data_IF_491431973959
#
_entry.id   IF_491431973959
#
_cell.length_a   1.000
_cell.length_b   1.000
_cell.length_c   1.000
_cell.angle_alpha   90.00
_cell.angle_beta   90.00
_cell.angle_gamma   90.00
#
_symmetry.space_group_name_H-M   'P 1'
#
loop_
_entity.id
_entity.type
_entity.pdbx_description
1 polymer ?
#
# COMPACT_ATOMS: atom_id res chain seq x y z
N UNK A 1 -12.49 -15.71 -12.30
CA UNK A 1 -12.34 -14.57 -11.86
C UNK A 1 -13.73 -13.81 -11.01
N UNK A 2 -14.53 -13.64 -11.63
CA UNK A 2 -16.30 -13.12 -10.90
C UNK A 2 -16.49 -13.39 -9.56
N UNK A 3 -16.00 -15.01 -9.08
CA UNK A 3 -16.17 -15.40 -8.16
C UNK A 3 -15.10 -15.25 -6.80
N UNK A 4 -13.83 -14.62 -7.41
CA UNK A 4 -12.65 -14.84 -6.73
C UNK A 4 -12.66 -12.76 -6.23
N UNK A 5 -13.01 -12.08 -7.26
CA UNK A 5 -13.46 -10.93 -6.55
C UNK A 5 -14.90 -10.13 -7.02
N UNK A 6 -15.95 -10.45 -5.75
CA UNK A 6 -16.88 -10.19 -6.16
C UNK A 6 -17.58 -8.47 -6.31
N UNK A 7 -16.56 -7.98 -5.61
CA UNK A 7 -16.57 -6.62 -5.20
C UNK A 7 -16.24 -5.65 -6.38
N UNK A 8 -15.44 -6.21 -8.03
CA UNK A 8 -15.27 -5.43 -9.00
C UNK A 8 -16.38 -5.67 -9.69
N UNK A 9 -16.84 -4.14 -10.00
CA UNK A 9 -17.22 -3.90 -11.58
C UNK A 9 -17.58 -4.75 -12.62
N UNK A 10 -18.54 -5.50 -13.53
CA UNK A 10 -18.71 -5.92 -14.04
C UNK A 10 -17.33 -5.60 -15.50
N UNK A 11 -17.70 -4.27 -15.72
CA UNK A 11 -16.51 -3.48 -16.60
C UNK A 11 -15.18 -3.25 -16.00
N UNK A 12 -15.19 -3.40 -15.03
CA UNK A 12 -13.83 -3.34 -14.55
C UNK A 12 -13.32 -4.69 -15.03
N UNK A 13 -13.48 -5.71 -14.94
CA UNK A 13 -13.38 -7.24 -15.17
C UNK A 13 -13.35 -7.28 -16.78
N UNK A 14 -14.22 -6.95 -17.08
CA UNK A 14 -13.96 -7.23 -18.72
C UNK A 14 -12.55 -6.09 -19.27
N UNK A 15 -12.63 -4.83 -18.79
CA UNK A 15 -10.94 -3.82 -18.73
C UNK A 15 -9.73 -4.93 -18.83
N UNK A 16 -10.11 -5.71 -17.53
CA UNK A 16 -8.90 -6.27 -16.87
C UNK A 16 -8.52 -7.83 -17.40
N UNK A 17 -9.70 -8.24 -17.69
CA UNK A 17 -8.94 -9.86 -19.23
C UNK A 17 -8.51 -9.07 -20.42
N UNK A 18 -8.58 -8.04 -20.88
CA UNK A 18 -8.25 -7.49 -22.16
C UNK A 18 -7.08 -6.96 -22.02
N UNK A 19 -6.60 -5.98 -21.09
CA UNK A 19 -5.63 -5.67 -20.55
C UNK A 19 -4.05 -6.11 -20.97
N UNK A 20 -3.54 -5.68 -21.39
CA UNK A 20 -2.07 -5.83 -21.92
C UNK A 20 -0.76 -4.61 -21.36
N UNK A 21 0.39 -4.92 -21.00
CA UNK A 21 0.96 -3.72 -20.50
C UNK A 21 1.48 -3.32 -21.60
N UNK A 22 1.75 -2.06 -22.69
CA UNK A 22 2.29 -1.74 -23.29
C UNK A 22 3.73 -0.77 -23.21
N UNK A 23 4.81 -1.66 -23.35
CA UNK A 23 6.35 -1.65 -23.07
C UNK A 23 6.80 -0.39 -23.23
N UNK A 24 6.10 0.42 -24.05
CA UNK A 24 6.41 2.11 -24.89
C UNK A 24 6.29 2.68 -23.75
N UNK A 25 4.90 2.72 -22.71
CA UNK A 25 5.08 3.24 -21.84
C UNK A 25 6.36 3.44 -20.17
N UNK A 26 7.12 2.58 -20.56
CA UNK A 26 8.01 2.79 -19.38
C UNK A 26 9.69 2.96 -20.16
N UNK A 27 9.93 3.74 -19.45
CA UNK A 27 11.70 3.99 -20.00
C UNK A 27 12.17 4.22 -18.70
N UNK A 28 13.48 3.27 -19.56
CA UNK A 28 14.57 2.79 -18.40
C UNK A 28 15.79 3.17 -18.67
N UNK A 29 16.82 4.33 -17.97
CA UNK A 29 18.06 4.98 -18.63
C UNK A 29 18.79 5.07 -17.26
N UNK A 30 19.75 5.03 -17.52
CA UNK A 30 21.24 5.43 -16.58
C UNK A 30 21.14 6.94 -16.38
N UNK A 31 21.43 7.53 -15.68
CA UNK A 31 21.35 9.02 -15.44
C UNK A 31 22.62 9.77 -15.09
N UNK A 32 23.45 8.90 -13.88
CA UNK A 32 24.77 8.60 -14.10
C UNK A 32 25.15 7.22 -13.60
N UNK A 33 26.84 7.23 -13.30
CA UNK A 33 27.25 5.37 -12.83
C UNK A 33 26.63 4.90 -11.92
N UNK A 34 25.70 5.65 -11.05
CA UNK A 34 25.02 5.09 -9.72
C UNK A 34 23.68 4.88 -9.66
N UNK A 35 23.03 5.88 -10.48
CA UNK A 35 21.62 5.82 -10.69
C UNK A 35 20.62 5.42 -11.87
N UNK A 36 20.04 4.65 -11.51
CA UNK A 36 19.03 4.40 -12.74
C UNK A 36 17.81 4.73 -12.52
N UNK A 37 17.28 5.26 -13.86
CA UNK A 37 15.87 6.00 -13.64
C UNK A 37 14.78 5.04 -14.70
N UNK A 38 13.82 4.94 -13.70
CA UNK A 38 12.57 4.17 -14.20
C UNK A 38 11.43 4.89 -14.31
N UNK A 39 10.84 5.41 -15.38
CA UNK A 39 9.51 5.84 -15.62
C UNK A 39 8.26 5.42 -16.04
N UNK A 40 7.40 5.49 -15.98
CA UNK A 40 6.18 4.81 -16.93
C UNK A 40 5.11 6.25 -16.78
N UNK A 41 5.07 6.19 -18.08
CA UNK A 41 3.91 7.44 -18.83
C UNK A 41 3.33 6.69 -19.97
N UNK A 42 1.54 7.39 -19.66
CA UNK A 42 0.90 6.52 -20.26
C UNK A 42 -0.58 7.03 -20.03
N UNK A 43 -2.05 6.93 -20.24
CA UNK A 43 -3.17 6.76 -19.61
C UNK A 43 -2.68 6.33 -18.09
N UNK A 44 -3.49 6.96 -17.39
CA UNK A 44 -3.17 6.77 -16.13
C UNK A 44 -4.01 5.79 -15.66
N UNK A 45 -4.58 4.90 -15.84
CA UNK A 45 -5.39 3.36 -16.01
C UNK A 45 -4.37 2.34 -15.95
N UNK A 46 -2.97 2.42 -16.90
CA UNK A 46 -2.23 1.77 -17.49
C UNK A 46 -0.90 2.13 -16.60
N UNK A 47 -0.52 3.45 -16.55
CA UNK A 47 0.77 3.72 -15.89
C UNK A 47 0.87 3.23 -14.58
N UNK A 48 -0.37 3.68 -13.73
CA UNK A 48 -0.78 3.28 -11.85
C UNK A 48 -0.22 1.98 -12.40
N UNK A 49 -0.74 0.77 -13.42
CA UNK A 49 -0.61 -0.55 -13.09
C UNK A 49 1.30 -1.16 -13.07
N UNK A 50 2.03 -0.24 -13.82
CA UNK A 50 3.30 -0.43 -13.71
C UNK A 50 4.36 -0.50 -12.06
N UNK A 51 3.70 0.13 -11.67
CA UNK A 51 4.62 0.37 -10.13
C UNK A 51 4.75 -1.34 -9.49
N UNK A 52 3.91 -2.58 -9.39
CA UNK A 52 3.90 -3.37 -8.99
C UNK A 52 5.07 -4.47 -9.98
N UNK A 53 4.80 -4.74 -11.00
CA UNK A 53 5.61 -5.11 -11.76
C UNK A 53 7.11 -4.30 -11.76
N UNK A 54 7.17 -3.36 -12.24
CA UNK A 54 8.85 -2.79 -12.06
C UNK A 54 9.61 -2.66 -10.85
N UNK A 55 8.80 -2.48 -9.50
CA UNK A 55 9.66 -2.50 -8.46
C UNK A 55 9.40 -3.94 -8.27
N UNK A 56 8.76 -5.55 -7.97
CA UNK A 56 9.04 -6.24 -8.12
C UNK A 56 10.72 -7.18 -8.94
N UNK A 57 10.33 -6.81 -9.70
CA UNK A 57 11.04 -7.22 -11.44
C UNK A 57 12.54 -6.79 -10.80
N UNK A 58 12.96 -5.28 -10.42
CA UNK A 58 13.46 -4.55 -9.89
C UNK A 58 14.97 -5.35 -8.98
N UNK A 59 13.69 -5.59 -7.68
CA UNK A 59 13.71 -6.31 -6.34
C UNK A 59 14.58 -7.32 -7.19
N UNK A 60 14.04 -8.73 -7.70
CA UNK A 60 14.61 -9.69 -8.37
C UNK A 60 15.85 -9.78 -8.71
N UNK A 61 15.67 -8.72 -9.82
CA UNK A 61 17.37 -8.87 -10.59
C UNK A 61 18.25 -8.23 -9.91
N UNK A 62 17.86 -6.75 -8.87
CA UNK A 62 18.85 -6.76 -7.86
C UNK A 62 19.26 -7.77 -7.04
N UNK A 63 19.10 -8.52 -6.46
CA UNK A 63 18.96 -9.75 -5.54
C UNK A 63 19.96 -10.85 -7.28
N UNK A 64 19.53 -11.24 -7.47
CA UNK A 64 20.41 -11.94 -8.72
C UNK A 64 22.17 -11.09 -8.91
N UNK A 65 21.89 -10.05 -9.59
CA UNK A 65 23.41 -9.38 -9.97
C UNK A 65 24.33 -9.21 -8.43
N UNK A 66 23.49 -9.03 -7.54
CA UNK A 66 24.26 -8.98 -6.26
C UNK A 66 24.60 -10.09 -5.32
N UNK A 67 24.70 -11.87 -6.53
CA UNK A 67 25.08 -13.02 -5.65
C UNK A 67 24.24 -13.21 -5.02
N UNK A 68 22.80 -13.20 -4.57
CA UNK A 68 22.01 -13.60 -4.31
C UNK A 68 20.63 -13.76 -4.68
N UNK A 69 20.78 -14.58 -5.70
CA UNK A 69 19.80 -14.66 -6.82
C UNK A 69 19.03 -16.20 -6.20
N UNK A 70 18.07 -16.55 -7.00
CA UNK A 70 17.31 -17.70 -6.50
C UNK A 70 18.12 -19.26 -6.48
N UNK A 71 19.44 -18.90 -7.39
CA UNK A 71 20.14 -20.44 -7.11
C UNK A 71 20.99 -20.49 -6.11
N UNK A 72 21.21 -19.32 -5.51
CA UNK A 72 21.86 -19.48 -4.09
C UNK A 72 21.80 -19.10 -2.69
N UNK A 73 19.99 -19.45 -2.87
CA UNK A 73 19.02 -19.15 -1.58
C UNK A 73 18.26 -20.69 -1.59
N UNK A 74 18.02 -21.15 -0.39
CA UNK A 74 17.29 -22.02 0.08
C UNK A 74 15.52 -21.53 -0.09
N UNK A 75 15.08 -21.65 -0.83
CA UNK A 75 13.51 -21.33 -0.69
C UNK A 75 12.84 -21.95 0.19
N UNK A 76 13.13 -23.21 0.63
CA UNK A 76 11.98 -24.16 1.75
C UNK A 76 12.00 -23.28 3.48
N UNK A 77 13.84 -22.91 3.15
CA UNK A 77 13.72 -22.12 4.46
C UNK A 77 12.96 -21.24 4.86
N UNK A 78 13.62 -20.49 3.58
CA UNK A 78 12.49 -19.01 3.78
C UNK A 78 11.45 -19.38 3.94
N UNK A 79 10.72 -20.06 3.37
CA UNK A 79 8.99 -20.41 3.68
C UNK A 79 8.66 -21.33 4.77
N UNK A 80 9.72 -22.04 4.96
CA UNK A 80 9.45 -22.40 6.38
C UNK A 80 9.83 -21.40 7.94
N UNK A 81 10.54 -20.88 7.63
CA UNK A 81 10.95 -19.42 8.17
C UNK A 81 9.33 -18.16 8.50
N UNK A 82 8.58 -17.86 7.39
CA UNK A 82 7.77 -17.47 7.59
C UNK A 82 6.53 -18.06 7.65
N UNK A 83 6.33 -19.97 7.65
CA UNK A 83 5.25 -20.50 8.54
C UNK A 83 5.73 -20.44 9.90
N UNK A 84 6.61 -20.09 10.39
CA UNK A 84 7.17 -20.53 11.60
C UNK A 84 6.43 -19.16 12.37
N UNK A 85 7.21 -18.02 11.80
CA UNK A 85 6.11 -16.35 11.85
C UNK A 85 4.32 -16.64 11.66
N UNK A 86 3.62 -16.99 10.70
CA UNK A 86 2.77 -17.16 10.74
C UNK A 86 2.06 -18.01 11.67
N UNK A 87 2.35 -18.76 12.47
CA UNK A 87 2.06 -19.73 13.56
C UNK A 87 1.67 -19.00 14.81
N UNK A 88 3.09 -18.34 14.86
CA UNK A 88 3.59 -17.48 16.12
C UNK A 88 2.49 -16.70 16.17
N UNK A 89 1.95 -15.25 15.00
CA UNK A 89 1.40 -15.03 14.78
C UNK A 89 -0.41 -15.42 15.25
N UNK A 90 -0.63 -16.52 14.70
CA UNK A 90 -1.54 -17.19 14.84
C UNK A 90 -2.06 -17.57 16.41
N UNK A 91 -0.85 -18.09 16.64
CA UNK A 91 -0.61 -18.49 18.97
C UNK A 91 -1.05 -16.97 19.40
N UNK A 92 -0.75 -15.94 18.75
CA UNK A 92 -0.96 -14.93 19.35
C UNK A 92 -2.14 -14.18 18.95
N UNK A 93 -3.30 -14.85 17.85
CA UNK A 93 -4.25 -14.45 17.73
C UNK A 93 -4.39 -13.37 16.84
N UNK A 94 -3.36 -12.86 15.99
CA UNK A 94 -2.55 -11.58 15.59
C UNK A 94 -3.05 -11.70 13.87
N UNK A 95 -4.24 -10.78 13.39
CA UNK A 95 -4.90 -11.02 11.84
C UNK A 95 -3.65 -10.67 11.18
N UNK A 96 -3.54 -11.16 10.22
CA UNK A 96 -2.45 -10.96 8.88
C UNK A 96 -2.50 -10.77 7.45
N UNK A 97 -2.04 -10.19 6.85
CA UNK A 97 -1.96 -10.30 5.17
C UNK A 97 -0.76 -10.24 4.99
N UNK A 98 -0.93 -10.51 4.01
CA UNK A 98 0.91 -10.38 3.03
C UNK A 98 0.67 -9.49 1.82
N UNK A 99 1.59 -8.36 2.23
CA UNK A 99 1.89 -7.03 1.67
C UNK A 99 3.09 -7.02 0.89
N UNK A 100 3.42 -8.29 0.57
CA UNK A 100 5.23 -8.37 0.38
C UNK A 100 5.49 -8.14 -1.55
N UNK A 101 4.71 -8.14 -2.38
CA UNK A 101 4.88 -8.36 -3.70
C UNK A 101 5.92 -6.96 -4.32
N UNK A 102 5.86 -5.84 -3.93
CA UNK A 102 6.58 -5.12 -4.28
C UNK A 102 8.11 -5.15 -4.51
N UNK A 103 8.48 -5.49 -3.18
CA UNK A 103 9.65 -6.00 -2.36
C UNK A 103 10.11 -7.20 -2.25
N UNK A 104 9.68 -7.82 -2.73
CA UNK A 104 9.82 -9.66 -2.65
C UNK A 104 11.44 -9.99 -3.11
N UNK A 105 11.71 -10.91 -2.79
CA UNK A 105 13.13 -11.53 -2.75
C UNK A 105 13.01 -11.92 -4.60
N UNK A 106 12.10 -12.94 -4.45
CA UNK A 106 11.81 -13.19 -6.00
C UNK A 106 10.28 -14.07 -6.08
N UNK A 107 9.94 -13.82 -7.30
CA UNK A 107 8.59 -14.46 -7.18
C UNK A 107 8.24 -15.36 -6.96
N UNK A 108 9.68 -16.52 -6.64
CA UNK A 108 9.38 -18.25 -6.16
C UNK A 108 9.56 -18.51 -4.76
N UNK A 109 10.11 -17.12 -4.50
CA UNK A 109 10.35 -17.32 -2.92
C UNK A 109 9.14 -16.38 -2.25
N UNK A 110 8.34 -15.65 -3.43
CA UNK A 110 6.54 -15.25 -2.56
C UNK A 110 5.80 -16.23 -2.59
N UNK A 111 5.97 -16.91 -4.15
CA UNK A 111 4.90 -18.01 -4.16
C UNK A 111 5.10 -19.35 -2.91
N UNK A 112 6.26 -19.50 -2.51
CA UNK A 112 6.46 -20.45 -1.56
C UNK A 112 6.13 -19.86 -0.25
N UNK A 113 6.02 -18.63 0.09
CA UNK A 113 5.95 -17.88 1.11
C UNK A 113 4.05 -17.98 1.50
N UNK A 114 4.10 -17.62 0.36
CA UNK A 114 2.27 -17.34 0.65
C UNK A 114 1.54 -19.02 0.58
N UNK A 115 2.06 -19.52 -0.01
CA UNK A 115 1.62 -21.56 -0.02
C UNK A 115 2.20 -21.91 1.59
N UNK A 116 3.02 -21.29 2.19
CA UNK A 116 3.61 -22.06 3.41
C UNK A 116 2.73 -21.66 4.88
N UNK A 117 2.31 -19.85 4.58
CA UNK A 117 1.64 -18.99 5.45
C UNK A 117 -0.03 -19.73 5.29
N UNK A 118 -0.59 -19.99 3.97
CA UNK A 118 -1.95 -20.55 4.06
C UNK A 118 -1.76 -21.96 4.56
N UNK A 119 -1.25 -22.72 4.66
CA UNK A 119 -0.90 -23.83 5.50
C UNK A 119 -0.67 -23.72 7.12
N UNK A 120 -0.36 -22.35 7.68
CA UNK A 120 -0.55 -22.65 8.76
C UNK A 120 -2.08 -22.67 9.35
N UNK A 121 -2.29 -23.29 10.12
CA UNK A 121 -3.47 -24.34 11.11
C UNK A 121 -3.86 -22.67 11.38
N UNK A 122 -5.18 -22.38 11.38
CA UNK A 122 -6.38 -21.32 11.56
C UNK A 122 -6.07 -20.28 10.92
N UNK A 123 -7.10 -19.01 11.27
CA UNK A 123 -7.57 -18.35 10.57
C UNK A 123 -6.76 -16.37 10.30
N UNK A 124 -5.83 -16.76 11.51
CA UNK A 124 -5.18 -15.31 11.71
C UNK A 124 -4.59 -14.89 9.93
N UNK A 125 -4.31 -16.05 9.43
CA UNK A 125 -3.42 -15.60 8.04
C UNK A 125 -4.72 -15.32 7.55
N UNK A 126 -5.13 -13.76 6.83
CA UNK A 126 -6.65 -13.33 6.19
C UNK A 126 -6.36 -13.51 4.38
N UNK A 127 -5.26 -13.62 4.05
CA UNK A 127 -5.10 -13.48 2.58
C UNK A 127 -4.00 -12.08 1.62
N UNK A 128 -3.58 -12.40 0.58
CA UNK A 128 -2.81 -11.58 0.27
C UNK A 128 -3.02 -10.68 -0.70
N UNK A 129 -2.45 -9.63 -0.66
CA UNK A 129 -2.50 -8.26 -1.68
C UNK A 129 -2.03 -8.89 -3.33
N UNK A 130 -1.61 -9.96 -3.43
CA UNK A 130 -1.09 -10.17 -4.94
C UNK A 130 -2.52 -10.97 -5.64
N UNK A 131 -3.11 -10.50 -6.14
CA UNK A 131 -4.21 -11.04 -7.03
C UNK A 131 -4.01 -12.68 -7.68
N UNK A 132 -2.35 -12.30 -8.36
CA UNK A 132 -1.99 -14.10 -8.95
C UNK A 132 -2.31 -15.26 -8.11
N UNK A 133 -1.55 -14.58 -6.93
CA UNK A 133 -1.08 -15.35 -5.90
C UNK A 133 -2.40 -16.45 -4.77
N UNK A 134 -2.91 -15.09 -4.80
CA UNK A 134 -4.63 -15.06 -4.19
C UNK A 134 -5.54 -16.26 -5.12
N UNK A 135 -5.47 -16.11 -6.35
CA UNK A 135 -6.25 -16.91 -7.48
C UNK A 135 -5.90 -18.24 -7.32
N UNK A 136 -3.95 -18.16 -7.76
CA UNK A 136 -3.31 -20.06 -7.62
C UNK A 136 -3.69 -20.51 -6.46
N UNK A 137 -3.53 -19.98 -5.11
CA UNK A 137 -3.63 -20.68 -3.75
C UNK A 137 -4.98 -20.91 -3.09
N UNK A 138 -6.10 -20.07 -3.95
CA UNK A 138 -7.55 -20.23 -3.21
C UNK A 138 -7.49 -18.78 -2.28
N UNK A 139 -7.22 -17.74 -2.07
CA UNK A 139 -6.91 -16.98 -0.75
C UNK A 139 -7.77 -16.09 -0.98
N UNK A 140 -7.84 -15.60 -0.26
CA UNK A 140 -8.99 -13.69 -0.40
C UNK A 140 -7.81 -12.84 -0.95
N UNK A 141 -8.47 -12.35 -2.10
CA UNK A 141 -7.74 -10.32 -2.63
C UNK A 141 -7.94 -9.57 -1.39
N UNK A 142 -6.91 -9.02 -0.75
CA UNK A 142 -7.10 -8.05 0.35
C UNK A 142 -6.03 -6.95 0.02
N UNK A 143 -6.83 -5.70 0.10
CA UNK A 143 -6.40 -4.45 -0.63
C UNK A 143 -6.91 -3.47 -0.06
N UNK A 144 -6.49 -2.00 -0.76
CA UNK A 144 -6.40 -0.56 0.28
C UNK A 144 -6.63 0.30 -0.82
N UNK A 145 -7.45 1.30 -0.89
CA UNK A 145 -7.12 2.57 -1.56
C UNK A 145 -5.66 3.44 -1.65
N UNK A 146 -4.93 3.39 -3.32
CA UNK A 146 -3.51 3.59 -2.96
C UNK A 146 -3.56 5.11 -3.37
N UNK A 147 -1.90 5.23 -2.74
CA UNK A 147 -1.51 7.20 -3.13
C UNK A 147 -1.42 7.91 -4.29
N UNK A 148 -1.53 7.13 -5.78
CA UNK A 148 -1.65 7.27 -7.25
C UNK A 148 -3.00 7.86 -7.05
N UNK A 149 -4.33 7.18 -6.24
CA UNK A 149 -5.86 7.49 -6.03
C UNK A 149 -5.90 9.17 -6.12
N UNK A 150 -4.85 9.62 -4.95
CA UNK A 150 -5.20 10.44 -4.25
C UNK A 150 -4.17 11.70 -4.97
N UNK A 151 -3.55 11.66 -5.50
CA UNK A 151 -2.20 12.03 -6.05
C UNK A 151 -3.22 12.29 -7.06
N UNK A 152 -3.87 11.40 -8.20
CA UNK A 152 -4.60 12.03 -9.38
C UNK A 152 -5.51 13.03 -9.05
N UNK A 153 -6.22 12.74 -8.13
CA UNK A 153 -7.26 13.74 -7.54
C UNK A 153 -6.70 14.91 -7.15
N UNK A 154 -5.47 14.79 -6.69
CA UNK A 154 -5.23 16.46 -6.58
C UNK A 154 -4.74 17.06 -7.95
N UNK A 155 -4.52 16.51 -9.17
CA UNK A 155 -4.05 16.76 -10.11
C UNK A 155 -5.34 17.80 -11.11
N UNK A 156 -6.37 16.89 -10.67
CA UNK A 156 -7.74 17.02 -11.11
C UNK A 156 -8.70 18.01 -10.34
N UNK A 157 -8.62 18.11 -9.27
CA UNK A 157 -9.14 18.77 -8.54
C UNK A 157 -8.31 19.93 -7.55
N UNK A 158 -7.19 19.77 -7.41
CA UNK A 158 -6.24 20.52 -6.52
C UNK A 158 -6.24 20.10 -4.98
N UNK A 159 -5.34 20.01 -4.44
CA UNK A 159 -4.71 19.76 -3.22
C UNK A 159 -6.05 19.13 -2.14
N UNK A 160 -6.67 20.94 -1.91
CA UNK A 160 -7.33 21.39 -0.71
C UNK A 160 -9.25 20.53 -1.36
N UNK A 161 -9.12 19.81 -2.46
CA UNK A 161 -10.34 19.01 -2.59
C UNK A 161 -9.44 17.42 -2.85
N UNK A 162 -9.05 17.22 -3.21
CA UNK A 162 -7.99 15.99 -3.53
C UNK A 162 -8.69 14.68 -2.40
N UNK A 163 -8.31 14.86 -0.99
CA UNK A 163 -8.89 13.80 -0.73
C UNK A 163 -10.25 13.66 -0.34
N UNK A 164 -11.60 14.73 -0.67
CA UNK A 164 -12.77 14.54 -0.50
C UNK A 164 -12.81 13.87 -1.79
N UNK A 165 -12.86 14.41 -2.88
CA UNK A 165 -12.84 13.75 -4.49
C UNK A 165 -12.82 12.64 -4.66
N UNK A 166 -11.60 11.71 -3.95
CA UNK A 166 -10.81 10.50 -3.74
C UNK A 166 -11.75 9.78 -2.94
N UNK A 167 -12.17 9.89 -1.94
CA UNK A 167 -13.17 9.27 -1.20
C UNK A 167 -14.79 9.40 -2.11
N UNK A 168 -15.47 10.24 -2.23
CA UNK A 168 -16.32 10.56 -3.20
C UNK A 168 -16.66 9.31 -4.56
N UNK A 169 -15.22 9.68 -5.33
CA UNK A 169 -15.44 8.55 -6.74
C UNK A 169 -14.80 7.70 -6.13
N UNK A 170 -14.37 7.35 -5.07
CA UNK A 170 -13.99 5.54 -4.75
C UNK A 170 -15.79 4.90 -5.12
N UNK A 171 -16.33 5.73 -3.39
CA UNK A 171 -17.37 5.21 -3.45
C UNK A 171 -18.81 5.04 -4.52
N UNK A 172 -18.50 5.87 -5.37
CA UNK A 172 -19.35 5.84 -6.66
C UNK A 172 -19.16 4.83 -7.75
N UNK A 173 -18.02 4.09 -7.45
CA UNK A 173 -17.90 2.78 -8.16
C UNK A 173 -18.20 1.76 -6.92
N UNK A 174 -17.24 1.68 -5.83
CA UNK A 174 -17.60 0.70 -5.28
C UNK A 174 -18.97 0.26 -4.51
N UNK A 175 -19.63 1.30 -3.89
CA UNK A 175 -20.66 1.72 -3.22
C UNK A 175 -20.78 1.40 -1.98
N UNK A 176 -19.18 1.76 -1.57
CA UNK A 176 -19.23 0.97 0.36
C UNK A 176 -18.41 -0.25 0.32
N UNK A 177 -18.23 -0.93 -0.77
CA UNK A 177 -17.13 -1.98 -0.88
C UNK A 177 -15.89 -1.25 -1.32
N UNK A 178 -14.80 -2.36 -0.31
CA UNK A 178 -13.48 -2.24 -0.55
C UNK A 178 -13.29 -0.67 0.57
N UNK A 179 -13.62 -0.67 1.25
CA UNK A 179 -14.11 0.90 2.48
C UNK A 179 -12.73 0.37 3.25
N UNK A 180 -11.71 0.33 2.72
CA UNK A 180 -9.95 0.86 3.97
C UNK A 180 -9.56 1.57 3.04
N UNK A 181 -9.37 3.03 4.04
CA UNK A 181 -8.87 4.05 3.04
C UNK A 181 -7.29 4.19 2.99
N UNK A 182 -6.37 4.77 2.53
CA UNK A 182 -5.26 5.57 3.00
C UNK A 182 -5.57 6.89 3.00
N UNK A 183 -4.80 7.26 4.13
CA UNK A 183 -4.90 8.46 4.62
C UNK A 183 -3.81 9.58 4.74
N UNK A 184 -2.79 9.18 4.41
CA UNK A 184 -1.46 10.19 4.39
C UNK A 184 -0.67 10.34 2.98
N UNK A 185 -1.50 10.08 2.06
CA UNK A 185 -0.95 10.89 0.68
C UNK A 185 -0.54 12.14 1.02
N UNK A 186 -1.16 13.35 2.00
CA UNK A 186 -0.57 15.03 2.18
C UNK A 186 -0.73 15.03 4.14
N UNK A 187 -0.46 13.81 4.42
CA UNK A 187 -0.67 13.96 5.92
C UNK A 187 -1.97 12.96 6.28
N UNK A 188 -2.03 12.74 7.28
CA UNK A 188 -3.06 12.07 7.90
C UNK A 188 -3.77 12.97 8.47
N UNK A 189 -3.71 14.45 9.14
CA UNK A 189 -4.28 15.65 9.92
C UNK A 189 -5.38 15.94 8.40
N UNK A 190 -4.01 16.34 7.28
CA UNK A 190 -5.31 16.98 5.82
C UNK A 190 -6.25 15.83 5.90
N UNK A 191 -5.56 14.80 5.83
CA UNK A 191 -6.94 13.90 5.50
C UNK A 191 -8.33 13.92 6.63
N UNK A 192 -8.13 13.60 7.81
CA UNK A 192 -8.89 13.89 8.44
C UNK A 192 -9.77 15.65 8.53
N UNK A 193 -8.89 16.26 8.22
CA UNK A 193 -9.70 16.94 8.07
C UNK A 193 -11.05 17.54 6.71
N UNK A 194 -10.92 16.44 5.73
CA UNK A 194 -12.11 15.93 4.76
C UNK A 194 -12.64 14.99 5.12
N UNK A 195 -12.85 14.33 6.34
CA UNK A 195 -13.12 13.17 6.79
C UNK A 195 -14.41 13.48 7.49
N UNK A 196 -15.25 13.68 6.63
CA UNK A 196 -16.87 13.70 7.39
C UNK A 196 -17.51 12.35 8.71
N UNK A 197 -19.01 12.94 8.98
CA UNK A 197 -19.83 11.74 9.52
C UNK A 197 -19.77 10.47 8.35
N UNK A 198 -20.23 11.68 7.18
CA UNK A 198 -20.81 10.45 5.69
C UNK A 198 -19.76 9.50 5.42
N UNK A 199 -18.56 9.73 5.35
CA UNK A 199 -17.32 9.21 5.03
C UNK A 199 -17.37 8.28 6.01
N UNK A 200 -17.39 8.96 7.24
CA UNK A 200 -16.54 7.87 8.61
C UNK A 200 -17.52 6.91 8.59
N UNK A 201 -18.86 6.99 8.20
CA UNK A 201 -19.76 5.65 8.53
C UNK A 201 -19.85 4.51 7.45
N UNK A 202 -19.19 5.37 5.87
CA UNK A 202 -19.08 4.71 5.22
C UNK A 202 -17.84 3.64 4.65
N UNK A 203 -17.09 4.27 5.07
CA UNK A 203 -15.82 3.00 5.08
C UNK A 203 -16.15 2.16 6.53
N UNK A 204 -15.21 1.29 5.83
CA UNK A 204 -14.84 0.01 7.08
C UNK A 204 -13.90 0.17 7.97
N UNK A 205 -12.71 1.47 7.72
CA UNK A 205 -11.94 1.18 8.42
C UNK A 205 -10.55 2.24 7.62
N UNK A 206 -9.55 2.54 7.89
CA UNK A 206 -7.91 2.95 7.10
C UNK A 206 -6.56 2.21 7.56
N UNK A 207 -5.97 2.36 6.66
CA UNK A 207 -4.24 1.44 6.70
C UNK A 207 -3.41 2.82 7.02
N UNK A 208 -2.87 2.47 8.07
CA UNK A 208 -1.28 3.15 8.70
C UNK A 208 0.04 3.03 7.96
N UNK A 209 0.40 3.70 6.76
CA UNK A 209 1.27 3.85 6.04
C UNK A 209 2.87 4.24 6.22
N UNK A 210 2.90 5.07 7.18
CA UNK A 210 3.22 5.64 7.33
C UNK A 210 3.90 6.59 8.88
N UNK A 211 4.55 6.99 9.60
CA UNK A 211 4.53 7.88 10.92
C UNK A 211 4.31 6.72 12.12
N UNK A 212 4.08 7.59 13.07
CA UNK A 212 3.70 6.37 14.62
C UNK A 212 2.64 5.75 14.61
N UNK A 213 2.53 4.78 14.57
CA UNK A 213 1.35 3.85 14.47
C UNK A 213 0.24 4.19 15.53
N UNK A 214 0.76 4.17 17.13
CA UNK A 214 -0.29 4.91 17.74
C UNK A 214 -0.54 6.25 18.32
N UNK A 215 0.21 7.12 17.66
CA UNK A 215 -0.32 8.57 17.66
C UNK A 215 -1.27 8.44 16.27
N UNK A 216 -1.35 7.79 15.15
CA UNK A 216 -1.94 7.50 14.49
C UNK A 216 -3.56 7.00 14.33
N UNK A 217 -2.94 5.49 15.64
CA UNK A 217 -4.51 5.06 15.88
C UNK A 217 -5.70 6.02 16.71
N UNK A 218 -4.77 7.05 17.69
CA UNK A 218 -5.45 7.65 18.49
C UNK A 218 -6.17 9.01 17.87
N UNK A 219 -5.30 9.19 16.59
CA UNK A 219 -5.64 10.22 15.69
C UNK A 219 -7.50 9.76 15.12
N UNK A 220 -7.49 8.60 14.79
CA UNK A 220 -8.78 8.47 13.97
C UNK A 220 -9.72 7.52 14.96
N UNK A 221 -9.18 7.37 16.52
CA UNK A 221 -10.37 6.87 17.17
C UNK A 221 -11.20 8.43 18.04
N UNK A 222 -10.51 9.29 18.10
CA UNK A 222 -10.78 10.58 18.44
C UNK A 222 -11.66 11.52 17.52
N UNK A 223 -11.30 11.12 15.88
CA UNK A 223 -11.64 11.57 14.86
C UNK A 223 -13.33 11.00 14.77
N UNK A 224 -13.08 9.53 14.94
CA UNK A 224 -14.97 8.39 14.83
C UNK A 224 -15.45 9.32 16.30
N UNK A 225 -14.75 9.27 17.55
CA UNK A 225 -15.41 9.89 18.79
C UNK A 225 -16.55 11.31 18.28
N UNK A 226 -15.56 12.44 18.26
CA UNK A 226 -15.90 13.59 17.28
C UNK A 226 -17.48 13.30 16.44
N UNK A 227 -17.35 12.60 15.34
CA UNK A 227 -18.21 12.20 14.35
C UNK A 227 -19.37 11.23 14.88
N UNK A 228 -19.49 11.18 16.27
CA UNK A 228 -20.33 10.28 16.68
C UNK A 228 -20.16 9.04 16.28
N UNK A 229 -19.01 8.48 15.84
CA UNK A 229 -19.06 6.66 15.44
C UNK A 229 -18.38 6.01 16.70
N UNK A 230 -18.62 4.55 16.78
CA UNK A 230 -18.22 3.94 17.41
C UNK A 230 -16.81 3.13 17.03
N UNK A 231 -15.58 3.74 17.28
CA UNK A 231 -14.36 3.38 16.65
C UNK A 231 -14.08 1.61 16.72
N UNK A 232 -14.84 1.07 17.91
CA UNK A 232 -14.94 -0.26 17.87
C UNK A 232 -15.33 -1.09 16.62
N UNK A 233 -16.58 -0.73 15.95
CA UNK A 233 -16.67 -1.03 14.55
C UNK A 233 -16.11 -0.29 13.49
N UNK A 234 -14.78 -0.51 13.43
CA UNK A 234 -13.95 0.21 12.47
C UNK A 234 -12.38 -0.56 12.16
N UNK A 235 -12.01 -0.74 11.01
CA UNK A 235 -10.46 -1.38 11.33
C UNK A 235 -9.64 -0.44 10.72
N UNK A 236 -8.61 -1.26 11.91
CA UNK A 236 -7.60 -0.16 11.64
C UNK A 236 -6.33 -1.46 10.96
N UNK A 237 -5.81 -0.80 10.14
CA UNK A 237 -5.01 -1.53 9.53
C UNK A 237 -3.24 -1.03 9.73
N UNK A 238 -2.26 -1.77 9.84
CA UNK A 238 -0.76 -1.19 10.30
C UNK A 238 -0.25 -2.07 8.96
N UNK A 239 0.90 -1.25 8.21
CA UNK A 239 1.42 -1.53 7.29
C UNK A 239 2.97 -1.02 7.33
N UNK A 240 3.23 -0.23 8.12
CA UNK A 240 4.63 0.51 7.80
C UNK A 240 5.43 -0.14 9.29
N UNK A 241 6.65 -0.55 8.67
CA UNK A 241 7.84 -0.78 9.34
C UNK A 241 7.18 -2.41 10.17
N UNK A 242 6.54 -2.95 9.60
CA UNK A 242 6.09 -4.33 10.58
C UNK A 242 7.17 -5.22 10.52
N UNK A 243 8.51 -6.03 11.24
CA UNK A 243 9.58 -6.40 10.77
C UNK A 243 9.81 -7.10 11.86
N UNK A 244 9.20 -7.48 13.08
CA UNK A 244 9.24 -8.23 13.97
C UNK A 244 7.71 -8.51 14.99
N UNK A 245 8.24 -9.56 15.70
CA UNK A 245 6.98 -10.05 16.57
C UNK A 245 6.87 -8.98 17.81
N UNK A 246 7.91 -8.84 17.91
CA UNK A 246 7.57 -7.96 19.33
C UNK A 246 6.64 -6.24 19.08
N UNK A 247 7.40 -5.98 17.95
CA UNK A 247 6.05 -4.91 17.78
C UNK A 247 4.42 -5.56 17.00
N UNK A 248 4.33 -6.80 16.78
CA UNK A 248 2.85 -6.95 16.23
C UNK A 248 2.28 -7.03 17.50
N UNK A 249 3.11 -8.02 18.43
CA UNK A 249 2.30 -8.00 19.76
C UNK A 249 2.20 -6.80 20.24
N UNK A 250 2.94 -5.91 20.10
CA UNK A 250 2.50 -4.15 21.12
C UNK A 250 1.80 -3.59 20.34
N UNK A 251 1.02 -3.87 18.97
CA UNK A 251 0.27 -2.99 17.78
C UNK A 251 -0.61 -4.12 18.46
N UNK A 252 -0.94 -5.12 18.32
CA UNK A 252 -1.63 -6.27 19.22
C UNK A 252 -2.45 -6.21 20.11
N UNK A 253 -1.73 -5.70 21.11
CA UNK A 253 -2.11 -5.35 23.01
C UNK A 253 -2.56 -3.98 22.49
N UNK A 254 -1.67 -2.85 21.96
CA UNK A 254 -2.87 -1.88 22.26
C UNK A 254 -4.44 -1.55 21.96
N UNK A 255 -4.21 -2.40 20.81
CA UNK A 255 -5.81 -2.57 19.88
C UNK A 255 -7.16 -3.03 20.93
N UNK A 256 -6.14 -4.27 21.60
CA UNK A 256 -7.05 -5.14 22.13
C UNK A 256 -7.71 -4.41 23.59
N UNK A 257 -7.14 -3.53 24.30
CA UNK A 257 -6.79 -2.70 25.35
C UNK A 257 -8.45 -1.82 25.11
N UNK A 258 -7.98 -1.35 24.02
CA UNK A 258 -8.97 -0.25 23.62
C UNK A 258 -10.09 -1.16 23.05
N UNK A 259 -10.34 -2.52 22.50
CA UNK A 259 -11.56 -3.16 21.95
C UNK A 259 -11.39 -3.02 20.55
N UNK A 260 -10.24 -2.53 19.67
CA UNK A 260 -10.32 -1.94 18.01
C UNK A 260 -9.50 -3.15 17.79
N UNK A 261 -10.86 -3.30 16.36
CA UNK A 261 -10.96 -4.63 15.26
C UNK A 261 -9.08 -3.84 14.68
N UNK A 262 -8.59 -4.97 14.40
CA UNK A 262 -7.49 -4.72 13.91
C UNK A 262 -6.52 -5.97 12.73
N UNK A 263 -5.70 -5.47 11.69
CA UNK A 263 -4.75 -6.45 10.98
C UNK A 263 -3.27 -6.31 10.69
N UNK A 264 -2.69 -6.66 10.21
CA UNK A 264 -1.64 -6.53 10.30
C UNK A 264 -0.83 -6.45 8.38
N UNK A 265 -0.38 -5.97 7.69
CA UNK A 265 0.03 -5.72 6.03
C UNK A 265 1.45 -5.89 6.82
N UNK A 266 1.42 -7.52 5.96
CA UNK A 266 3.45 -7.35 6.57
C UNK A 266 3.77 -7.96 4.70
N UNK A 267 5.18 -7.03 4.99
CA UNK A 267 5.60 -7.10 3.71
C UNK A 267 6.81 -7.68 3.61
N UNK A 268 8.31 -7.24 3.45
CA UNK A 268 9.52 -7.55 3.42
C UNK A 268 9.82 -8.79 4.33
N UNK A 269 9.35 -8.70 5.93
CA UNK A 269 9.74 -9.40 6.74
C UNK A 269 9.03 -10.98 6.43
N UNK A 270 7.96 -11.06 5.18
CA UNK A 270 7.72 -12.25 4.83
C UNK A 270 8.41 -12.77 3.82
N UNK A 271 8.40 -11.94 2.55
CA UNK A 271 8.83 -12.11 1.47
C UNK A 271 10.14 -11.90 1.15
N UNK A 272 10.87 -11.07 1.83
CA UNK A 272 12.70 -10.87 1.21
C UNK A 272 13.23 -11.24 2.70
N UNK A 273 12.74 -11.98 3.83
CA UNK A 273 13.59 -12.78 4.71
C UNK A 273 14.51 -13.69 4.79
N UNK A 274 15.60 -13.40 4.15
CA UNK A 274 16.87 -14.36 3.55
C UNK A 274 17.76 -13.83 4.22
N UNK A 275 18.48 -14.64 4.86
CA UNK A 275 19.98 -14.37 5.24
C UNK A 275 21.04 -13.71 4.11
N UNK A 276 21.54 -12.74 4.79
CA UNK A 276 22.92 -12.08 3.91
C UNK A 276 22.09 -10.92 3.20
N UNK A 277 21.04 -11.01 3.09
CA UNK A 277 19.83 -10.19 1.84
C UNK A 277 19.40 -8.78 2.43
N UNK A 278 19.84 -7.48 1.44
CA UNK A 278 19.60 -6.12 1.88
C UNK A 278 18.26 -6.26 1.13
N UNK A 279 17.33 -6.18 1.99
CA UNK A 279 15.64 -5.53 1.47
C UNK A 279 15.65 -4.51 0.86
N UNK A 280 15.66 -4.14 -0.19
CA UNK A 280 15.53 -3.02 -0.90
C UNK A 280 14.36 -1.50 -0.36
N UNK A 281 14.20 -0.94 -0.03
CA UNK A 281 13.57 0.16 0.13
C UNK A 281 12.75 1.06 -1.09
N UNK A 282 12.35 0.42 -2.10
CA UNK A 282 11.79 0.90 -3.56
C UNK A 282 10.32 1.65 -3.69
N UNK A 283 9.80 2.79 -3.99
CA UNK A 283 8.95 2.83 -4.39
C UNK A 283 8.69 3.33 -5.58
N UNK A 284 7.51 3.42 -6.23
CA UNK A 284 7.32 4.25 -7.37
C UNK A 284 5.93 5.27 -7.20
N UNK A 285 6.05 6.69 -7.20
CA UNK A 285 4.23 7.39 -7.44
C UNK A 285 4.55 8.26 -8.54
N UNK A 286 3.04 8.60 -8.47
CA UNK A 286 3.09 9.34 -9.75
C UNK A 286 3.62 10.64 -9.54
N UNK A 287 4.35 11.80 -10.15
CA UNK A 287 4.77 12.89 -9.99
C UNK A 287 4.50 13.99 -10.82
N UNK A 288 3.75 13.74 -12.13
CA UNK A 288 3.01 14.28 -12.79
C UNK A 288 1.38 13.61 -13.41
N UNK A 289 0.66 14.27 -13.64
CA UNK A 289 0.03 14.29 -14.64
C UNK A 289 -0.69 14.86 -15.49
N UNK A 290 -1.87 15.14 -17.01
CA UNK A 290 -2.18 15.54 -17.68
C UNK A 290 -3.27 15.78 -18.26
N UNK A 291 -4.58 16.06 -18.31
CA UNK A 291 -5.74 16.07 -18.59
C UNK A 291 -5.61 16.30 -20.27
N UNK A 292 -4.39 16.89 -20.96
CA UNK A 292 -4.74 16.75 -22.37
C UNK A 292 -4.56 15.60 -22.83
N UNK A 293 -5.01 14.78 -23.73
CA UNK A 293 -4.69 13.77 -24.27
C UNK A 293 -3.53 13.83 -25.54
N UNK A 294 -3.20 15.11 -25.39
CA UNK A 294 -1.36 15.50 -26.15
C UNK A 294 -0.59 15.85 -25.58
N UNK A 295 -1.02 15.75 -23.78
CA UNK A 295 -0.12 15.35 -22.60
C UNK A 295 1.02 16.72 -23.11
N UNK A 296 0.70 17.98 -23.20
CA UNK A 296 1.31 19.33 -23.25
C UNK A 296 0.57 20.55 -21.97
N UNK A 297 0.11 19.90 -20.96
CA UNK A 297 -0.50 20.47 -20.14
C UNK A 297 0.15 19.92 -18.57
N UNK A 298 1.08 19.66 -18.72
CA UNK A 298 1.61 18.84 -17.20
C UNK A 298 1.32 19.64 -15.80
N UNK A 299 0.64 18.96 -14.90
CA UNK A 299 0.69 19.22 -13.85
C UNK A 299 1.46 18.15 -12.85
N UNK A 300 2.17 18.85 -11.96
CA UNK A 300 2.79 18.03 -10.92
C UNK A 300 1.93 17.41 -10.11
N UNK A 301 2.12 16.68 -9.19
CA UNK A 301 1.46 15.92 -8.35
C UNK A 301 2.55 15.28 -7.36
N UNK A 302 2.08 15.51 -5.82
CA UNK A 302 3.33 14.93 -5.14
C UNK A 302 2.49 13.67 -4.27
N UNK A 303 3.64 13.34 -2.65
CA UNK A 303 3.14 12.83 -2.09
C UNK A 303 3.90 13.26 -1.10
N UNK A 304 2.92 13.45 0.60
CA UNK A 304 3.76 14.14 1.48
C UNK A 304 4.54 12.83 2.71
N UNK A 305 3.37 12.13 3.06
CA UNK A 305 3.08 11.04 3.91
C UNK A 305 3.38 11.94 5.69
N UNK A 306 3.52 11.31 6.32
CA UNK A 306 3.11 11.58 8.57
C UNK A 306 5.12 11.54 8.61
N UNK A 307 5.79 10.71 7.50
CA UNK A 307 6.84 10.06 8.00
C UNK A 307 7.75 11.82 7.39
N UNK A 308 8.83 11.96 8.10
CA UNK A 308 9.80 13.33 7.80
C UNK A 308 10.72 11.79 6.55
N UNK A 309 11.02 13.62 5.57
CA UNK A 309 11.71 12.66 4.59
C UNK A 309 11.23 11.64 3.82
N UNK A 310 10.01 11.58 3.97
CA UNK A 310 9.15 10.71 3.18
C UNK A 310 8.30 11.58 1.72
N UNK A 311 8.81 12.96 1.31
CA UNK A 311 8.01 13.12 0.24
C UNK A 311 8.71 13.38 -0.93
N UNK A 312 7.50 12.88 -1.77
CA UNK A 312 7.83 12.73 -2.75
C UNK A 312 7.11 13.70 -4.34
N UNK A 313 7.79 14.33 -5.19
CA UNK A 313 7.37 15.16 -6.28
C UNK A 313 8.32 16.45 -6.54
N UNK A 314 8.05 17.05 -6.95
CA UNK A 314 8.19 19.27 -7.47
C UNK A 314 8.56 19.24 -6.13
N UNK A 315 9.71 20.22 -5.76
CA UNK A 315 9.73 20.73 -3.91
C UNK A 315 8.52 22.29 -4.22
N UNK A 316 8.81 22.60 -5.35
CA UNK A 316 7.40 24.17 -5.22
C UNK A 316 6.25 23.43 -5.27
N UNK A 317 5.62 22.41 -6.03
CA UNK A 317 3.99 21.80 -5.83
C UNK A 317 4.18 21.14 -4.10
N UNK A 318 4.96 20.62 -3.71
CA UNK A 318 5.13 20.38 -2.01
C UNK A 318 4.90 21.43 -1.04
N UNK A 319 5.79 22.53 -1.81
CA UNK A 319 5.38 23.68 -0.48
C UNK A 319 4.45 24.30 -1.10
N UNK A 320 3.39 24.47 -2.27
CA UNK A 320 2.04 24.72 -2.57
C UNK A 320 1.26 23.78 -2.19
N UNK A 321 1.55 22.39 -1.86
CA UNK A 321 0.82 21.65 -1.08
C UNK A 321 0.68 21.94 0.82
N UNK A 322 1.76 22.18 0.84
CA UNK A 322 1.81 22.23 2.51
C UNK A 322 1.34 23.72 2.85
N UNK A 323 1.16 24.92 1.94
CA UNK A 323 0.84 26.27 2.00
C UNK A 323 -0.58 25.73 1.85
N UNK A 324 -1.42 25.21 1.17
CA UNK A 324 -3.06 24.67 0.70
C UNK A 324 -3.75 24.22 1.74
N UNK A 325 -3.12 23.38 2.57
CA UNK A 325 -3.62 22.23 3.15
C UNK A 325 -3.15 22.29 4.49
N UNK A 326 -2.52 23.48 5.35
CA UNK A 326 -1.85 24.38 6.60
C UNK A 326 -0.97 23.08 7.07
N UNK A 327 -0.53 22.37 6.14
CA UNK A 327 0.78 21.68 6.86
C UNK A 327 1.60 22.03 7.27
N UNK A 328 2.31 22.39 8.95
CA UNK A 328 3.02 22.61 9.26
C UNK A 328 4.26 22.04 9.09
N UNK A 329 5.47 22.87 8.77
CA UNK A 329 7.02 22.47 8.65
C UNK A 329 7.06 21.66 9.80
N UNK A 330 7.53 20.69 9.81
CA UNK A 330 8.39 19.44 10.81
C UNK A 330 9.90 20.42 10.86
N UNK A 331 10.55 20.57 11.55
CA UNK A 331 11.90 20.66 11.77
C UNK A 331 12.45 19.83 12.35
N UNK A 332 13.28 19.52 11.86
CA UNK A 332 14.20 18.25 12.47
C UNK A 332 14.52 18.90 13.73
N UNK A 333 14.33 18.23 14.59
CA UNK A 333 14.97 18.71 15.81
C UNK A 333 16.36 17.93 15.88
#
# INVERSE_FOLDING_TARGET
MLENAPHLPLAAIDYLCNFRFNPAEVQIYQEDEYTLKIKACGPTVSAMRWEIPVLSTVSELYHEMTGHGIETINIERVATTAQKKGAELQLSAIPHVDFGTRRRHSFAVHDAVVYSLKKTIGDSFIGTSNMHLALKHGLKMIGTTGHEWHQFHAGVYGYKMANYRAMENWNNVYKGRMGIILPDTFTTDSFLSSFDTYYGRLYDGARQDSGDWKAWTDKFVNRYQELGINPKTKQYIYSDGINNMELCKEIANYCRKQGLPFSLGIGTWFTCDVPEVTRLNQVMKMTSMSLSRQGDDWTPVIKIADGVGKEIGDPGAIHLAKLTLDIKETIPA
#
